data_IF_073338937129
#
_entry.id   IF_073338937129
#
_cell.length_a   1.000
_cell.length_b   1.000
_cell.length_c   1.000
_cell.angle_alpha   90.00
_cell.angle_beta   90.00
_cell.angle_gamma   90.00
#
_symmetry.space_group_name_H-M   'P 1'
#
loop_
_entity.id
_entity.type
_entity.pdbx_description
1 polymer ?
#
# COMPACT_ATOMS: atom_id res chain seq x y z
N UNK A 1 50.27 12.21 6.17
CA UNK A 1 48.99 12.57 5.96
C UNK A 1 48.20 11.93 4.78
N UNK A 2 48.30 10.55 4.89
CA UNK A 2 47.19 10.14 4.24
C UNK A 2 46.35 9.35 4.49
N UNK A 3 45.99 9.24 6.07
CA UNK A 3 45.06 8.52 6.29
C UNK A 3 43.71 9.71 6.62
N UNK A 4 44.35 11.41 6.71
CA UNK A 4 42.95 11.94 7.07
C UNK A 4 41.95 12.24 5.53
N UNK A 5 42.91 11.94 4.11
CA UNK A 5 42.40 11.75 2.66
C UNK A 5 41.43 10.78 2.35
N UNK A 6 41.56 9.79 3.38
CA UNK A 6 40.76 8.23 3.27
C UNK A 6 39.72 8.28 3.99
N UNK A 7 39.93 9.35 5.00
CA UNK A 7 38.78 9.25 5.96
C UNK A 7 37.21 10.14 5.27
N UNK A 8 37.76 11.62 4.84
CA UNK A 8 36.83 11.99 4.35
C UNK A 8 35.86 11.49 2.70
N UNK A 9 36.80 10.65 2.17
CA UNK A 9 36.40 9.93 0.89
C UNK A 9 35.16 8.94 1.12
N UNK A 10 35.60 8.24 2.73
CA UNK A 10 34.54 7.13 3.38
C UNK A 10 33.29 8.03 3.86
N UNK A 11 33.29 9.07 4.27
CA UNK A 11 32.18 10.27 5.01
C UNK A 11 31.68 10.49 3.38
N UNK A 12 31.75 11.07 2.81
CA UNK A 12 31.23 11.57 1.29
C UNK A 12 30.47 10.21 0.70
N UNK A 13 31.46 9.29 0.85
CA UNK A 13 30.43 7.95 0.13
C UNK A 13 29.79 7.05 1.00
N UNK A 14 29.22 7.52 2.12
CA UNK A 14 27.92 7.73 2.76
C UNK A 14 27.09 8.29 2.76
N UNK A 15 27.61 9.60 2.53
CA UNK A 15 26.10 10.73 2.45
C UNK A 15 25.65 10.40 1.77
N UNK A 16 26.11 10.40 -0.03
CA UNK A 16 25.69 10.32 -0.93
C UNK A 16 24.55 9.08 -1.09
N UNK A 17 25.39 7.56 -0.65
CA UNK A 17 24.64 6.58 -0.58
C UNK A 17 22.65 6.82 0.09
N UNK A 18 23.03 7.61 1.15
CA UNK A 18 22.06 8.12 1.93
C UNK A 18 20.84 8.53 1.31
N UNK A 19 21.54 10.17 0.88
CA UNK A 19 20.53 10.78 0.18
C UNK A 19 19.92 10.34 -1.28
N UNK A 20 20.85 9.31 -1.74
CA UNK A 20 19.84 8.58 -2.93
C UNK A 20 19.00 7.73 -2.43
N UNK A 21 19.14 6.86 -1.08
CA UNK A 21 17.91 5.85 -0.68
C UNK A 21 16.50 6.91 -0.24
N UNK A 22 16.97 7.78 0.54
CA UNK A 22 15.66 9.25 0.59
C UNK A 22 14.71 9.38 -0.36
N UNK A 23 16.28 9.63 -1.73
CA UNK A 23 15.25 10.62 -2.76
C UNK A 23 14.63 9.16 -3.68
N UNK A 24 14.81 7.91 -3.62
CA UNK A 24 13.80 6.97 -3.90
C UNK A 24 12.18 6.18 -3.46
N UNK A 25 12.64 6.49 -1.79
CA UNK A 25 11.25 6.34 -1.02
C UNK A 25 10.43 7.41 -1.45
N UNK A 26 11.24 8.52 -1.40
CA UNK A 26 10.38 9.79 -1.70
C UNK A 26 9.89 9.40 -2.71
N UNK A 27 10.03 9.56 -3.87
CA UNK A 27 9.84 8.90 -5.87
C UNK A 27 8.66 8.04 -5.26
N UNK A 28 8.98 6.65 -4.45
CA UNK A 28 7.82 5.69 -4.49
C UNK A 28 6.88 6.11 -4.07
N UNK A 29 6.83 6.55 -2.71
CA UNK A 29 5.75 7.43 -2.03
C UNK A 29 4.23 8.58 -2.72
N UNK A 30 5.75 9.29 -3.72
CA UNK A 30 4.85 10.13 -5.03
C UNK A 30 4.40 9.20 -5.72
N UNK A 31 4.47 8.14 -6.53
CA UNK A 31 3.79 7.51 -7.08
C UNK A 31 2.64 6.49 -6.77
N UNK A 32 2.81 6.11 -5.50
CA UNK A 32 1.83 5.68 -4.75
C UNK A 32 0.64 6.35 -4.49
N UNK A 33 0.80 7.86 -4.23
CA UNK A 33 -0.26 8.84 -4.54
C UNK A 33 -1.07 9.35 -5.35
N UNK A 34 -0.27 9.51 -6.42
CA UNK A 34 -0.35 9.46 -7.86
C UNK A 34 -1.50 8.52 -8.45
N UNK A 35 -1.27 7.21 -8.20
CA UNK A 35 -1.76 6.07 -8.41
C UNK A 35 -3.11 6.13 -7.30
N UNK A 36 -3.24 6.20 -5.92
CA UNK A 36 -4.45 6.54 -5.23
C UNK A 36 -5.16 7.56 -5.91
N UNK A 37 -4.72 8.97 -6.34
CA UNK A 37 -5.78 9.73 -7.02
C UNK A 37 -6.21 9.10 -8.78
N UNK A 38 -5.30 8.43 -9.35
CA UNK A 38 -6.50 7.92 -10.24
C UNK A 38 -7.16 6.97 -9.72
N UNK A 39 -7.07 6.06 -8.96
CA UNK A 39 -7.91 5.32 -8.98
C UNK A 39 -9.02 5.56 -7.92
N UNK A 40 -8.90 7.01 -7.04
CA UNK A 40 -10.37 7.80 -6.82
C UNK A 40 -10.78 8.55 -7.92
N UNK A 41 -10.46 8.87 -8.75
CA UNK A 41 -11.35 9.20 -9.62
C UNK A 41 -11.99 8.19 -10.66
N UNK A 42 -11.16 7.22 -10.88
CA UNK A 42 -12.14 5.90 -11.81
C UNK A 42 -13.08 5.58 -10.92
N UNK A 43 -12.44 5.24 -9.46
CA UNK A 43 -14.18 4.61 -9.05
C UNK A 43 -15.50 5.52 -8.95
N UNK A 44 -14.83 7.02 -8.58
CA UNK A 44 -15.69 7.95 -8.58
C UNK A 44 -16.51 8.04 -10.79
N UNK A 45 -15.97 7.50 -11.50
CA UNK A 45 -16.14 7.15 -12.75
C UNK A 45 -17.40 6.21 -12.92
N UNK A 46 -17.02 5.13 -12.43
CA UNK A 46 -17.92 4.00 -12.05
C UNK A 46 -18.86 3.71 -11.19
N UNK A 47 -19.23 4.68 -10.14
CA UNK A 47 -20.26 5.56 -10.00
C UNK A 47 -21.42 6.21 -10.56
N UNK A 48 -20.57 6.68 -11.63
CA UNK A 48 -21.41 7.49 -12.38
C UNK A 48 -21.80 6.72 -13.70
N UNK A 49 -21.06 5.88 -13.84
CA UNK A 49 -21.68 4.83 -15.26
C UNK A 49 -23.00 4.11 -14.44
N UNK A 50 -22.40 3.03 -13.29
CA UNK A 50 -23.48 2.60 -12.99
C UNK A 50 -24.72 2.87 -12.59
N UNK A 51 -24.69 4.66 -11.92
CA UNK A 51 -25.71 5.04 -11.73
C UNK A 51 -26.88 5.66 -13.23
N UNK A 52 -25.83 5.74 -14.57
CA UNK A 52 -26.40 5.91 -15.39
C UNK A 52 -26.91 4.80 -16.88
N UNK A 53 -25.82 3.31 -16.18
CA UNK A 53 -26.79 2.48 -17.27
C UNK A 53 -26.83 1.25 -16.78
N UNK A 54 -27.07 1.09 -15.12
CA UNK A 54 -27.27 -0.49 -14.41
C UNK A 54 -28.40 0.02 -13.45
N UNK A 55 -28.84 1.28 -13.24
CA UNK A 55 -30.12 2.22 -12.36
C UNK A 55 -31.50 1.11 -12.57
N UNK A 56 -31.35 0.25 -13.36
CA UNK A 56 -32.59 -0.22 -13.48
C UNK A 56 -32.27 -2.03 -13.79
N UNK A 57 -31.24 -2.01 -13.44
CA UNK A 57 -30.92 -3.74 -12.77
C UNK A 57 -31.31 -3.77 -11.68
N UNK A 58 -31.66 -5.52 -11.19
CA UNK A 58 -31.12 -5.79 -10.45
C UNK A 58 -29.87 -5.83 -9.25
N UNK A 59 -29.65 -5.42 -8.40
CA UNK A 59 -28.37 -5.64 -8.02
C UNK A 59 -27.78 -3.90 -7.90
N UNK A 60 -28.39 -3.40 -9.01
CA UNK A 60 -27.67 -2.02 -9.03
C UNK A 60 -26.95 -1.13 -7.44
N UNK A 61 -27.79 -1.23 -6.55
CA UNK A 61 -27.74 -1.11 -5.34
C UNK A 61 -26.32 -1.69 -4.55
N UNK A 62 -25.85 -2.90 -5.10
CA UNK A 62 -24.64 -3.79 -4.79
C UNK A 62 -23.84 -2.75 -5.52
N UNK A 63 -23.37 -3.01 -6.73
CA UNK A 63 -22.93 -2.40 -7.38
C UNK A 63 -22.19 -0.92 -7.05
N UNK A 64 -23.26 0.14 -7.22
CA UNK A 64 -23.30 1.44 -6.53
C UNK A 64 -22.51 1.42 -5.76
N UNK A 65 -22.73 0.54 -4.33
CA UNK A 65 -22.17 0.74 -3.07
C UNK A 65 -20.81 -0.11 -2.99
N UNK A 66 -20.57 -0.41 -3.84
CA UNK A 66 -19.56 -1.58 -3.80
C UNK A 66 -18.11 -0.34 -4.79
N UNK A 67 -18.49 0.19 -5.34
CA UNK A 67 -17.45 1.32 -6.27
C UNK A 67 -17.86 2.51 -5.16
N UNK A 68 -18.38 3.06 -4.39
CA UNK A 68 -18.50 4.00 -3.21
C UNK A 68 -17.29 3.27 -2.25
N UNK A 69 -17.65 2.32 -1.97
CA UNK A 69 -16.07 1.76 -1.21
C UNK A 69 -14.73 1.81 -1.67
N UNK A 70 -14.95 1.23 -2.94
CA UNK A 70 -13.77 1.43 -3.65
C UNK A 70 -13.00 3.21 -3.65
N UNK A 71 -13.97 4.02 -4.11
CA UNK A 71 -13.59 5.38 -4.00
C UNK A 71 -12.94 5.96 -2.41
N UNK A 72 -13.83 5.32 -1.70
CA UNK A 72 -12.97 5.59 -0.29
C UNK A 72 -11.74 5.24 0.43
N UNK A 73 -11.71 3.97 -0.12
CA UNK A 73 -10.50 3.35 -0.07
C UNK A 73 -9.71 3.98 -0.79
N UNK A 74 -9.63 3.93 -2.27
CA UNK A 74 -8.63 4.83 -2.93
C UNK A 74 -8.28 6.20 -2.17
N UNK A 75 -9.17 7.01 -1.45
CA UNK A 75 -9.16 8.18 -0.98
C UNK A 75 -8.30 7.67 0.29
N UNK A 76 -8.81 6.97 0.84
CA UNK A 76 -7.73 6.89 2.37
C UNK A 76 -6.51 6.10 2.16
N UNK A 77 -6.02 5.98 0.85
CA UNK A 77 -4.36 5.19 0.60
C UNK A 77 -4.32 6.68 0.34
N UNK A 78 -4.26 7.18 -0.69
CA UNK A 78 -4.13 8.57 -1.13
C UNK A 78 -3.90 9.77 -0.04
N UNK A 79 -4.44 9.83 1.37
CA UNK A 79 -3.71 10.30 2.57
C UNK A 79 -2.97 10.02 3.16
N UNK A 80 -3.07 8.82 3.32
CA UNK A 80 -2.03 7.94 3.73
C UNK A 80 -0.45 7.72 3.20
N UNK A 81 -0.18 7.85 1.87
CA UNK A 81 0.57 8.04 0.91
C UNK A 81 1.29 9.62 0.90
N UNK A 82 0.40 10.31 0.66
CA UNK A 82 0.90 11.41 0.90
C UNK A 82 1.11 12.12 2.21
N UNK A 83 0.92 11.56 3.40
CA UNK A 83 1.32 12.05 4.19
C UNK A 83 2.68 10.52 4.87
N UNK A 84 3.34 9.81 4.12
CA UNK A 84 4.17 9.07 4.18
C UNK A 84 4.15 8.28 5.06
N UNK A 85 2.46 7.34 5.68
CA UNK A 85 2.67 6.90 6.33
C UNK A 85 2.59 5.30 6.47
N UNK A 86 2.15 4.69 7.64
CA UNK A 86 2.55 3.41 7.73
C UNK A 86 2.39 2.51 5.98
N UNK A 87 3.64 1.93 5.68
CA UNK A 87 3.74 0.77 4.95
C UNK A 87 2.62 -0.52 5.41
N UNK A 88 2.87 -0.50 6.46
CA UNK A 88 1.93 -2.01 6.66
C UNK A 88 0.03 -1.61 6.42
N UNK A 89 -0.05 -0.27 6.91
CA UNK A 89 -1.46 0.45 7.11
C UNK A 89 -1.38 0.49 5.45
N UNK A 90 -0.85 0.95 4.20
CA UNK A 90 -1.26 0.80 3.12
C UNK A 90 -1.02 -0.47 2.24
N UNK A 91 -0.18 -1.38 2.82
CA UNK A 91 -0.73 -3.04 2.17
C UNK A 91 -2.00 -3.38 3.08
N UNK A 92 -2.38 -3.13 3.98
CA UNK A 92 -3.54 -3.80 4.73
C UNK A 92 -4.46 -3.30 4.35
N UNK A 93 -4.26 -1.98 3.20
CA UNK A 93 -6.07 -0.78 2.83
C UNK A 93 -5.66 -1.40 1.71
N UNK A 94 -4.36 -1.46 0.49
CA UNK A 94 -4.26 -2.14 -0.45
C UNK A 94 -5.15 -3.73 -0.66
N UNK A 95 -4.95 -4.61 0.28
CA UNK A 95 -5.39 -5.60 0.04
C UNK A 95 -7.10 -6.03 -0.04
N UNK A 96 -7.65 -4.69 1.54
CA UNK A 96 -9.03 -4.70 1.32
C UNK A 96 -9.65 -4.29 0.04
N UNK A 97 -8.96 -3.21 -0.69
CA UNK A 97 -9.54 -2.94 -1.88
C UNK A 97 -9.43 -3.59 -2.99
N UNK A 98 -8.31 -4.73 -3.00
CA UNK A 98 -8.06 -5.72 -4.05
C UNK A 98 -9.73 -6.59 -3.38
N UNK A 99 -9.24 -7.01 -2.33
CA UNK A 99 -10.75 -7.92 -2.18
C UNK A 99 -12.11 -7.04 -2.80
N UNK A 100 -12.03 -5.78 -2.35
CA UNK A 100 -13.57 -5.56 -2.80
C UNK A 100 -13.65 -4.98 -3.85
N UNK A 101 -12.27 -4.96 -4.84
CA UNK A 101 -13.03 -4.65 -7.04
C UNK A 101 -13.26 -6.32 -7.25
N UNK A 102 -12.58 -7.56 -6.90
CA UNK A 102 -12.99 -8.33 -7.24
C UNK A 102 -14.38 -9.14 -6.78
N UNK A 103 -15.30 -8.13 -5.67
CA UNK A 103 -16.32 -8.62 -5.35
C UNK A 103 -16.99 -7.62 -6.23
N UNK A 104 -16.46 -6.79 -6.84
CA UNK A 104 -17.77 -5.61 -7.53
C UNK A 104 -17.62 -6.72 -8.68
N UNK A 105 -16.46 -7.15 -9.47
CA UNK A 105 -16.51 -7.51 -10.55
C UNK A 105 -17.25 -8.52 -10.62
N UNK A 106 -17.56 -9.36 -9.66
CA UNK A 106 -18.09 -10.38 -9.54
C UNK A 106 -19.85 -10.19 -9.35
N UNK A 107 -20.00 -8.84 -8.71
CA UNK A 107 -21.20 -8.41 -8.45
C UNK A 107 -21.66 -7.98 -10.11
N UNK A 108 -21.27 -7.47 -10.58
CA UNK A 108 -21.22 -6.54 -12.10
C UNK A 108 -21.78 -7.75 -12.85
N UNK A 109 -20.46 -9.16 -13.05
CA UNK A 109 -21.00 -10.06 -13.64
C UNK A 109 -22.10 -10.78 -13.48
N UNK A 110 -22.46 -10.65 -12.29
CA UNK A 110 -23.95 -11.63 -12.12
C UNK A 110 -24.81 -10.50 -12.68
N UNK A 111 -24.85 -9.35 -12.43
CA UNK A 111 -25.62 -7.67 -12.62
C UNK A 111 -26.44 -7.63 -14.29
N UNK A 112 -24.83 -8.18 -14.89
CA UNK A 112 -24.51 -8.11 -16.57
C UNK A 112 -24.30 -9.10 -16.96
N UNK A 113 -25.34 -10.18 -17.59
CA UNK A 113 -24.71 -11.62 -18.45
C UNK A 113 -23.68 -11.42 -19.77
N UNK A 114 -23.51 -10.59 -20.22
CA UNK A 114 -22.85 -9.60 -21.17
C UNK A 114 -21.46 -9.13 -20.88
N UNK A 115 -21.32 -9.32 -18.91
CA UNK A 115 -19.93 -9.28 -18.36
C UNK A 115 -18.59 -10.19 -19.05
N UNK A 116 -18.05 -9.49 -19.58
CA UNK A 116 -16.54 -10.52 -20.36
C UNK A 116 -17.08 -10.92 -21.69
N UNK A 117 -17.60 -10.44 -22.15
CA UNK A 117 -18.12 -10.90 -24.03
C UNK A 117 -17.98 -10.07 -24.99
N UNK A 118 -19.06 -10.28 -26.06
CA UNK A 118 -18.46 -9.34 -26.73
C UNK A 118 -19.98 -8.25 -26.57
N UNK A 119 -19.48 -7.28 -25.64
CA UNK A 119 -20.39 -6.10 -25.38
C UNK A 119 -19.94 -4.99 -26.17
N UNK A 120 -21.35 -4.21 -26.48
CA UNK A 120 -21.45 -3.18 -27.57
C UNK A 120 -21.90 -1.82 -26.41
N UNK A 121 -21.24 -0.72 -27.06
CA UNK A 121 -21.53 0.66 -26.65
C UNK A 121 -21.00 0.90 -24.84
N UNK A 122 -22.22 1.22 -24.25
CA UNK A 122 -22.11 1.67 -22.70
C UNK A 122 -21.41 0.60 -21.58
N UNK A 123 -21.33 -0.41 -21.77
CA UNK A 123 -21.28 -1.76 -21.10
C UNK A 123 -19.41 -1.51 -21.48
N UNK A 124 -19.12 -1.70 -22.84
CA UNK A 124 -17.62 -1.33 -22.84
C UNK A 124 -16.73 -0.60 -22.33
N UNK A 125 -17.29 0.68 -22.70
CA UNK A 125 -16.51 1.41 -21.58
C UNK A 125 -16.55 1.39 -20.10
N UNK A 126 -17.48 1.15 -19.16
CA UNK A 126 -17.38 0.23 -17.86
C UNK A 126 -16.67 -0.86 -17.87
N UNK A 127 -15.87 -1.65 -19.05
CA UNK A 127 -15.28 -2.75 -18.95
C UNK A 127 -13.65 -2.35 -18.93
N UNK A 128 -13.43 -1.14 -19.99
CA UNK A 128 -12.24 -0.28 -20.08
C UNK A 128 -11.94 0.00 -18.56
N UNK A 129 -12.82 0.83 -18.05
CA UNK A 129 -12.40 1.38 -16.39
C UNK A 129 -12.05 0.60 -15.73
N UNK A 130 -12.84 -0.63 -15.78
CA UNK A 130 -12.74 -1.86 -14.30
C UNK A 130 -11.44 -2.35 -14.78
N UNK A 131 -10.71 -2.38 -16.08
CA UNK A 131 -9.66 -3.22 -16.13
C UNK A 131 -8.17 -2.04 -15.79
N UNK A 132 -8.87 -0.69 -16.19
CA UNK A 132 -7.74 0.57 -15.91
C UNK A 132 -7.63 0.65 -14.00
N UNK A 133 -8.61 0.28 -13.86
CA UNK A 133 -8.26 -0.06 -12.00
C UNK A 133 -7.70 -1.61 -11.16
N UNK A 134 -8.23 -2.44 -12.31
CA UNK A 134 -7.22 -3.34 -11.95
C UNK A 134 -5.62 -3.14 -11.73
N UNK A 135 -5.34 -2.78 -12.80
CA UNK A 135 -4.00 -2.33 -13.73
C UNK A 135 -3.48 -1.15 -12.67
N UNK A 136 -4.34 -0.27 -12.47
CA UNK A 136 -4.08 0.82 -11.45
C UNK A 136 -3.64 -0.18 -9.78
N UNK A 137 -3.86 -0.90 -9.17
CA UNK A 137 -4.34 -1.61 -7.91
C UNK A 137 -3.02 -2.42 -8.13
N UNK A 138 -2.64 -3.46 -9.03
CA UNK A 138 -1.75 -4.02 -9.62
C UNK A 138 -0.09 -3.27 -9.45
N UNK A 139 -0.26 -1.97 -9.97
CA UNK A 139 0.91 -1.05 -9.59
C UNK A 139 1.18 -0.76 -8.32
N UNK A 140 -0.12 -0.06 -7.85
CA UNK A 140 0.15 0.12 -6.13
C UNK A 140 1.02 -0.99 -5.96
N UNK A 141 0.38 -2.07 -5.52
CA UNK A 141 0.85 -3.42 -5.09
C UNK A 141 1.83 -3.36 -4.71
N UNK A 142 2.56 -3.48 -6.29
CA UNK A 142 3.71 -3.56 -6.57
C UNK A 142 4.54 -2.58 -6.05
N UNK A 143 4.48 -1.19 -5.69
CA UNK A 143 5.41 -0.19 -5.33
C UNK A 143 5.19 -0.40 -3.85
N UNK A 144 4.21 -0.59 -3.37
CA UNK A 144 4.47 -1.18 -1.99
C UNK A 144 5.36 -2.40 -1.36
N UNK A 145 5.23 -3.53 -2.03
CA UNK A 145 5.98 -4.36 -2.32
C UNK A 145 7.60 -3.71 -2.38
N UNK A 146 7.81 -2.82 -3.08
CA UNK A 146 8.99 -2.29 -3.34
C UNK A 146 9.27 -1.57 -2.40
N UNK A 147 8.49 -0.75 -1.49
CA UNK A 147 8.86 -0.14 -0.48
C UNK A 147 9.11 -1.16 1.08
N UNK A 148 8.45 -1.87 1.12
CA UNK A 148 8.53 -3.05 1.97
C UNK A 148 10.20 -3.82 2.13
N UNK A 149 10.06 -4.27 0.75
CA UNK A 149 11.38 -4.90 0.55
C UNK A 149 12.54 -4.10 0.48
N UNK A 150 12.71 -2.90 0.34
CA UNK A 150 13.69 -1.92 0.54
C UNK A 150 13.86 -1.11 2.10
N UNK A 151 12.89 -1.42 3.20
CA UNK A 151 13.12 -1.34 4.76
C UNK A 151 13.35 -2.40 5.11
N UNK A 152 13.22 -3.61 4.43
CA UNK A 152 13.42 -4.65 5.31
C UNK A 152 15.16 -4.86 4.94
N UNK A 153 15.45 -4.89 3.53
CA UNK A 153 16.80 -4.54 3.20
C UNK A 153 17.58 -3.90 4.35
N UNK A 154 17.27 -2.33 4.16
CA UNK A 154 18.31 -1.69 5.39
C UNK A 154 18.03 -1.82 6.51
N UNK A 155 17.32 -2.62 7.13
CA UNK A 155 17.19 -3.22 8.41
C UNK A 155 18.50 -4.52 8.70
N UNK A 156 18.60 -5.45 7.56
CA UNK A 156 19.59 -6.33 7.26
C UNK A 156 20.67 -5.35 7.28
N UNK A 157 21.04 -4.98 6.69
CA UNK A 157 22.36 -3.96 6.74
C UNK A 157 22.91 -3.40 8.05
N UNK A 158 21.80 -2.95 8.87
CA UNK A 158 22.41 -2.13 10.20
C UNK A 158 22.56 -3.43 11.12
N UNK A 159 22.40 -4.74 10.73
CA UNK A 159 22.53 -5.46 12.25
C UNK A 159 24.19 -6.14 11.83
N UNK A 160 24.69 -5.87 10.20
CA UNK A 160 25.56 -6.86 10.19
C UNK A 160 27.21 -5.79 10.08
N UNK A 161 26.66 -4.38 11.13
CA UNK A 161 27.92 -3.44 11.09
C UNK A 161 28.48 -3.45 12.67
N UNK A 162 27.81 -4.10 13.52
CA UNK A 162 27.98 -4.15 14.74
C UNK A 162 28.44 -5.51 14.97
N UNK A 163 29.74 -6.32 14.91
CA UNK A 163 29.59 -7.63 15.41
C UNK A 163 31.17 -8.17 15.18
N UNK A 164 32.53 -7.14 14.68
CA UNK A 164 33.73 -8.05 15.07
C UNK A 164 34.31 -7.15 15.90
N UNK A 165 33.77 -7.45 17.48
CA UNK A 165 34.65 -6.88 18.43
C UNK A 165 35.58 -8.10 19.05
N UNK A 166 36.96 -8.09 19.14
CA UNK A 166 38.08 -8.51 19.43
C UNK A 166 37.66 -8.88 20.95
N UNK A 167 36.82 -10.30 21.83
CA UNK A 167 36.74 -10.19 23.06
C UNK A 167 37.86 -10.17 23.38
N UNK A 168 38.29 -8.99 24.77
CA UNK A 168 39.51 -9.58 25.49
C UNK A 168 38.43 -10.48 26.30
N UNK A 169 39.06 -11.65 26.40
CA UNK A 169 39.14 -13.02 27.39
C UNK A 169 38.66 -11.84 29.06
N UNK A 170 37.64 -11.66 29.56
CA UNK A 170 37.78 -11.66 31.19
C UNK A 170 37.03 -12.71 31.46
N UNK A 171 37.08 -13.09 32.90
CA UNK A 171 36.92 -14.35 33.46
C UNK A 171 35.19 -14.39 33.71
N UNK A 172 34.70 -15.61 33.63
CA UNK A 172 33.24 -15.98 33.87
C UNK A 172 32.91 -15.81 35.24
N UNK A 173 31.96 -15.00 35.02
CA UNK A 173 31.19 -14.73 36.55
C UNK A 173 29.33 -15.09 35.80
N UNK A 174 29.34 -16.39 36.12
CA UNK A 174 28.57 -16.98 36.27
C UNK A 174 26.90 -16.23 37.31
N UNK A 175 26.14 -15.79 36.66
CA UNK A 175 24.73 -15.74 37.93
C UNK A 175 23.20 -16.01 36.77
N UNK A 176 22.72 -17.37 37.49
CA UNK A 176 21.81 -17.81 37.31
C UNK A 176 20.59 -16.51 37.85
N UNK A 177 19.75 -16.25 37.31
CA UNK A 177 18.56 -15.92 37.51
C UNK A 177 17.27 -15.72 36.49
N UNK A 178 16.36 -15.58 37.36
CA UNK A 178 14.85 -16.63 36.32
C UNK A 178 13.56 -15.27 36.31
N UNK A 179 12.73 -15.67 35.46
CA UNK A 179 11.56 -15.04 35.15
C UNK A 179 11.36 -14.18 34.12
N UNK A 180 10.03 -14.90 32.61
CA UNK A 180 8.85 -15.12 33.20
C UNK A 180 7.89 -13.80 33.10
N UNK A 181 7.03 -13.33 32.00
CA UNK A 181 6.31 -12.82 32.02
C UNK A 181 6.22 -11.78 30.23
N UNK A 182 5.52 -12.39 29.46
CA UNK A 182 4.20 -12.47 29.09
C UNK A 182 3.65 -11.28 28.85
N UNK A 183 2.92 -10.94 27.43
CA UNK A 183 1.83 -9.88 27.12
C UNK A 183 1.54 -10.72 25.62
N UNK A 184 0.33 -11.02 25.27
CA UNK A 184 -0.35 -10.84 24.16
C UNK A 184 -1.10 -9.70 23.90
N UNK A 185 -1.63 -9.32 22.38
CA UNK A 185 -2.22 -8.32 22.01
C UNK A 185 -3.14 -8.87 21.45
N UNK A 186 -4.52 -8.47 21.84
CA UNK A 186 -5.93 -8.77 21.59
C UNK A 186 -6.61 -7.21 20.77
N UNK A 187 -6.97 -7.60 19.36
CA UNK A 187 -7.25 -6.64 18.77
C UNK A 187 -8.65 -7.10 18.52
N UNK A 188 -9.79 -5.67 19.19
CA UNK A 188 -11.28 -5.83 19.22
C UNK A 188 -11.46 -4.46 17.64
N UNK A 189 -12.24 -5.63 16.69
CA UNK A 189 -12.43 -4.55 15.72
C UNK A 189 -14.10 -3.70 15.48
N UNK A 190 -13.48 -2.58 15.78
CA UNK A 190 -14.55 -1.56 15.97
C UNK A 190 -14.47 -0.42 15.04
N UNK A 191 -15.69 -0.44 13.84
CA UNK A 191 -16.61 0.39 13.04
C UNK A 191 -15.77 1.71 13.11
N UNK A 192 -15.61 2.13 11.93
CA UNK A 192 -15.68 3.71 11.89
C UNK A 192 -16.43 4.34 10.58
N UNK A 193 -16.92 5.52 11.46
CA UNK A 193 -18.14 6.26 11.00
C UNK A 193 -17.06 7.66 10.51
N UNK A 194 -17.18 8.30 9.32
CA UNK A 194 -16.70 9.83 9.32
C UNK A 194 -17.54 10.66 8.67
N UNK A 195 -18.09 11.38 9.29
CA UNK A 195 -18.96 12.43 8.71
C UNK A 195 -18.32 13.94 7.90
N UNK A 196 -18.62 13.83 6.46
CA UNK A 196 -18.03 14.84 5.72
C UNK A 196 -18.84 16.01 5.47
N UNK A 197 -17.91 17.45 6.69
CA UNK A 197 -18.85 18.40 6.36
C UNK A 197 -18.30 19.13 5.07
N UNK A 198 -19.77 19.39 4.44
CA UNK A 198 -19.68 20.31 2.70
C UNK A 198 -19.33 21.44 3.11
#
# INVERSE_FOLDING_TARGET
MTLAKTIVLAILALATLAFTAISAKADTYDHIDSLAVQLQSQSRELIKEFAQHYRHKPGYAHLHSDAVQLYRSAAHIHLIAHQHGSIHHLRSDLQQMDEQFHHLEDVLRQTDQSFGGHTHGAAYHVFELMHEVEDALHHLKRDIDSLDNAAHQASRHHVSGYGRRVQPSLPNYSWNGYGRGGNGVSINSGRWTFRFGY
#
